data_IF_992993279721
#
_entry.id   IF_992993279721
#
_cell.length_a   1.000
_cell.length_b   1.000
_cell.length_c   1.000
_cell.angle_alpha   90.00
_cell.angle_beta   90.00
_cell.angle_gamma   90.00
#
_symmetry.space_group_name_H-M   'P 1'
#
loop_
_entity.id
_entity.type
_entity.pdbx_description
1 polymer ?
#
# COMPACT_ATOMS: atom_id res chain seq x y z
N UNK A 1 -4.69 32.18 12.64
CA UNK A 1 -3.65 31.06 13.54
C UNK A 1 -4.03 30.21 14.36
N UNK A 2 -3.33 29.00 14.13
CA UNK A 2 -4.40 27.56 14.84
C UNK A 2 -3.33 27.22 15.43
N UNK A 3 -3.30 26.70 16.30
CA UNK A 3 -2.39 25.67 16.90
C UNK A 3 -3.31 24.79 18.34
N UNK A 4 -2.70 23.82 17.88
CA UNK A 4 -2.93 22.21 18.52
C UNK A 4 -1.69 21.86 20.19
N UNK A 5 -2.26 21.74 21.32
CA UNK A 5 -1.07 21.37 22.13
C UNK A 5 -1.05 20.25 23.11
N UNK A 6 -0.66 19.32 23.40
CA UNK A 6 -0.82 18.06 24.26
C UNK A 6 -0.08 16.92 23.90
N UNK A 7 -0.91 16.14 24.80
CA UNK A 7 -0.35 14.59 24.40
C UNK A 7 -0.87 13.86 23.52
N UNK A 8 -0.53 12.95 22.80
CA UNK A 8 -1.31 12.00 21.15
C UNK A 8 -0.54 10.66 22.00
N UNK A 9 -1.08 9.84 21.53
CA UNK A 9 -1.30 8.36 21.88
C UNK A 9 -0.44 7.82 20.76
N UNK A 10 0.61 7.33 20.73
CA UNK A 10 1.47 6.33 19.20
C UNK A 10 1.37 4.80 19.53
N UNK A 11 0.97 4.45 18.46
CA UNK A 11 1.49 2.85 18.60
C UNK A 11 2.42 2.45 17.20
N UNK A 12 2.79 1.13 17.08
CA UNK A 12 4.19 1.24 15.79
C UNK A 12 5.09 2.55 15.12
N UNK A 13 5.02 3.51 16.69
CA UNK A 13 5.55 4.57 16.23
C UNK A 13 5.32 5.64 15.07
N UNK A 14 3.92 5.54 14.77
CA UNK A 14 3.22 6.31 13.64
C UNK A 14 1.82 7.34 14.45
N UNK A 15 2.17 8.54 13.50
CA UNK A 15 0.59 9.77 13.68
C UNK A 15 0.70 10.00 12.40
N UNK A 16 -0.70 10.53 11.81
CA UNK A 16 -1.27 10.39 10.40
C UNK A 16 -1.47 12.19 10.74
N UNK A 17 -1.49 13.08 9.45
CA UNK A 17 -2.62 13.81 8.96
C UNK A 17 -3.20 13.18 7.25
N UNK A 18 -4.51 13.66 8.05
CA UNK A 18 -5.05 13.28 6.31
C UNK A 18 -6.45 14.28 6.28
N UNK A 19 -6.45 14.31 4.99
CA UNK A 19 -7.47 15.55 4.86
C UNK A 19 -8.56 14.41 3.39
N UNK A 20 -8.51 13.15 3.64
CA UNK A 20 -9.29 12.76 2.16
C UNK A 20 -10.16 11.97 3.13
N UNK A 21 -11.78 11.97 2.99
CA UNK A 21 -12.98 11.55 3.93
C UNK A 21 -13.35 10.11 3.12
N UNK A 22 -12.48 9.68 2.37
CA UNK A 22 -13.27 8.13 1.94
C UNK A 22 -11.53 7.25 1.73
N UNK A 23 -10.64 7.47 2.53
CA UNK A 23 -10.01 6.70 2.37
C UNK A 23 -8.87 6.50 3.48
N UNK A 24 -8.37 5.79 4.18
CA UNK A 24 -7.37 5.27 5.24
C UNK A 24 -6.17 5.75 4.44
N UNK A 25 -5.77 6.51 5.24
CA UNK A 25 -4.05 7.36 4.88
C UNK A 25 -2.85 5.97 4.47
N UNK A 26 -2.19 6.39 3.35
CA UNK A 26 -1.47 5.82 2.80
C UNK A 26 -0.18 5.27 3.26
N UNK A 27 0.09 3.94 2.97
CA UNK A 27 0.74 2.57 3.70
C UNK A 27 2.34 3.25 4.07
N UNK A 28 2.96 2.86 4.73
CA UNK A 28 4.27 3.67 5.16
C UNK A 28 5.70 3.38 4.07
N UNK A 29 5.46 2.51 2.93
CA UNK A 29 5.79 2.73 1.62
C UNK A 29 5.97 3.71 0.79
N UNK A 30 4.59 3.95 1.02
CA UNK A 30 3.63 4.53 -0.20
C UNK A 30 4.17 6.35 0.34
N UNK A 31 4.00 6.69 1.69
CA UNK A 31 3.94 7.62 2.14
C UNK A 31 5.29 8.35 2.08
N UNK A 32 6.31 7.20 2.17
CA UNK A 32 7.63 7.93 1.78
C UNK A 32 8.11 7.34 0.30
N UNK A 33 7.25 7.48 -0.79
CA UNK A 33 7.84 6.92 -2.09
C UNK A 33 8.65 8.22 -2.92
N UNK A 34 9.90 7.95 -3.05
CA UNK A 34 10.47 8.76 -3.62
C UNK A 34 11.98 10.25 -2.89
N UNK A 35 11.17 9.47 -1.17
CA UNK A 35 11.71 10.63 -0.65
C UNK A 35 13.24 10.72 -0.19
N UNK A 36 13.97 11.76 0.50
CA UNK A 36 14.79 11.55 1.09
C UNK A 36 15.07 11.92 2.50
N UNK A 37 14.08 12.56 3.10
CA UNK A 37 13.05 12.06 4.25
C UNK A 37 12.40 11.16 5.24
N UNK A 38 13.05 10.83 5.63
CA UNK A 38 12.65 9.53 6.57
C UNK A 38 11.19 9.60 8.00
N UNK A 39 11.21 11.07 8.22
CA UNK A 39 10.80 11.50 9.26
C UNK A 39 9.07 11.90 9.13
N UNK A 40 8.99 12.62 7.78
CA UNK A 40 7.47 12.68 7.79
C UNK A 40 7.57 12.43 5.86
N UNK A 41 6.68 11.10 6.01
CA UNK A 41 6.30 10.76 4.46
C UNK A 41 4.84 11.88 4.31
N UNK A 42 5.20 12.59 2.58
CA UNK A 42 4.41 13.40 1.98
C UNK A 42 4.35 12.88 0.42
N UNK A 43 4.53 11.91 -0.13
CA UNK A 43 4.47 11.27 -1.18
C UNK A 43 2.98 10.71 -1.98
N UNK A 44 1.97 10.60 -0.75
CA UNK A 44 0.92 10.90 -1.10
C UNK A 44 0.48 12.04 -0.76
N UNK A 45 -0.65 12.64 -2.07
CA UNK A 45 -1.53 13.64 -1.60
C UNK A 45 -2.54 13.52 -0.51
N UNK A 46 -2.64 14.69 -0.13
CA UNK A 46 -3.78 14.87 0.92
C UNK A 46 -3.92 13.87 2.49
N UNK A 47 -2.57 13.25 2.35
CA UNK A 47 -1.75 12.55 3.93
C UNK A 47 -0.57 13.24 4.16
N UNK A 48 -0.54 12.68 5.44
CA UNK A 48 1.46 12.58 6.21
C UNK A 48 1.12 11.45 6.94
N UNK A 49 2.34 11.16 6.82
CA UNK A 49 2.67 9.76 7.45
C UNK A 49 4.20 10.37 8.85
N UNK A 50 4.07 10.51 9.84
CA UNK A 50 4.43 10.95 10.52
C UNK A 50 5.36 10.01 12.01
N UNK A 51 6.89 9.75 11.64
CA UNK A 51 7.40 9.01 12.27
C UNK A 51 7.59 9.44 13.98
N UNK A 52 7.83 8.48 14.72
CA UNK A 52 8.28 8.95 16.16
C UNK A 52 9.28 7.82 16.93
N UNK A 53 10.11 8.26 17.70
CA UNK A 53 10.82 7.47 18.40
C UNK A 53 10.60 6.77 19.18
N UNK A 54 9.26 7.14 20.00
CA UNK A 54 8.46 5.99 21.01
C UNK A 54 7.61 5.22 19.93
N UNK A 55 7.81 3.92 20.44
CA UNK A 55 7.22 2.98 19.68
C UNK A 55 5.36 3.18 20.28
N UNK A 56 5.37 2.75 21.40
CA UNK A 56 4.08 2.89 22.49
C UNK A 56 3.84 3.37 23.15
N UNK A 57 2.98 4.27 23.60
CA UNK A 57 2.07 5.51 24.53
C UNK A 57 2.49 6.93 24.55
N UNK A 58 2.17 7.74 25.16
CA UNK A 58 1.90 8.90 25.00
C UNK A 58 2.91 9.75 24.78
N UNK A 59 3.04 10.95 23.34
CA UNK A 59 4.07 12.05 23.15
C UNK A 59 4.04 13.08 23.04
N UNK A 60 4.35 14.24 23.45
CA UNK A 60 4.39 15.47 23.37
C UNK A 60 4.46 16.30 22.36
N UNK A 61 3.38 16.78 21.46
CA UNK A 61 2.54 16.78 20.19
C UNK A 61 2.03 18.29 20.43
N UNK A 62 2.85 19.32 19.35
CA UNK A 62 2.13 20.07 19.00
C UNK A 62 2.01 20.60 17.35
N UNK A 63 0.96 21.11 17.30
CA UNK A 63 0.52 21.52 16.27
C UNK A 63 0.15 23.01 15.28
N UNK A 64 1.12 23.28 14.63
CA UNK A 64 0.97 24.72 14.72
C UNK A 64 0.53 25.39 12.74
N UNK A 65 -0.73 25.99 12.16
CA UNK A 65 -0.92 26.60 11.05
C UNK A 65 -0.92 28.25 11.49
N UNK A 66 -0.01 28.09 10.31
CA UNK A 66 0.87 29.80 10.47
C UNK A 66 0.47 30.36 9.20
N UNK A 67 0.68 31.95 8.93
CA UNK A 67 0.54 32.40 7.72
C UNK A 67 1.71 32.59 6.85
N UNK A 68 2.90 32.80 7.63
CA UNK A 68 4.11 32.51 6.82
C UNK A 68 5.65 31.56 7.45
N UNK A 69 6.30 31.39 7.19
CA UNK A 69 7.58 30.54 7.60
C UNK A 69 8.04 30.80 8.85
N UNK A 70 7.60 29.44 10.14
CA UNK A 70 7.86 30.38 11.34
C UNK A 70 9.51 29.72 11.11
N UNK A 71 10.25 31.36 12.32
CA UNK A 71 11.68 30.98 12.53
C UNK A 71 12.00 29.56 13.21
N UNK A 72 13.24 29.07 12.95
CA UNK A 72 13.30 27.59 13.41
C UNK A 72 14.25 27.71 14.84
N UNK A 73 13.56 27.33 16.01
CA UNK A 73 14.26 26.71 17.23
C UNK A 73 15.09 26.51 17.05
N UNK A 74 16.00 26.78 17.34
CA UNK A 74 17.94 25.30 17.88
C UNK A 74 17.79 24.34 18.60
N UNK A 75 16.80 24.47 19.50
CA UNK A 75 16.50 23.30 20.57
C UNK A 75 16.01 22.26 20.05
N UNK A 76 15.21 22.08 18.69
CA UNK A 76 14.96 20.71 18.15
C UNK A 76 16.56 20.11 17.50
N UNK A 77 16.23 18.72 18.47
CA UNK A 77 16.91 17.91 17.38
C UNK A 77 17.37 17.86 16.04
N UNK A 78 16.25 16.95 15.11
CA UNK A 78 15.72 16.36 14.37
C UNK A 78 14.91 17.40 13.68
N UNK A 79 15.17 18.08 12.27
CA UNK A 79 13.99 19.13 11.59
C UNK A 79 13.98 18.38 9.90
N UNK A 80 12.80 18.63 9.70
CA UNK A 80 12.82 18.14 8.41
C UNK A 80 11.50 18.92 7.60
N UNK A 81 11.60 18.75 6.45
CA UNK A 81 10.63 19.61 5.57
C UNK A 81 10.38 19.22 4.71
N UNK A 82 8.73 19.23 4.27
CA UNK A 82 8.10 18.86 3.43
C UNK A 82 6.91 19.51 2.49
N UNK A 83 6.28 19.16 1.19
CA UNK A 83 5.69 19.34 0.95
C UNK A 83 4.18 19.14 0.85
N UNK A 84 2.83 19.45 1.52
CA UNK A 84 1.77 19.12 1.62
C UNK A 84 0.62 19.45 1.10
N UNK A 85 -0.39 19.21 0.39
CA UNK A 85 -1.45 19.43 0.06
C UNK A 85 -2.90 19.02 0.11
N UNK A 86 -3.70 19.46 0.94
CA UNK A 86 -4.75 18.98 1.59
C UNK A 86 -5.98 18.74 0.52
N UNK A 87 -6.96 17.36 0.29
CA UNK A 87 -7.82 16.83 -0.72
C UNK A 87 -8.89 17.74 -0.13
N UNK A 88 -9.09 17.95 1.27
CA UNK A 88 -10.23 18.98 1.58
C UNK A 88 -10.34 19.65 2.35
N UNK A 89 -11.56 20.69 2.73
CA UNK A 89 -11.61 21.53 3.89
C UNK A 89 -11.23 20.76 5.42
N UNK A 90 -11.58 19.14 5.33
CA UNK A 90 -11.65 18.76 6.58
C UNK A 90 -9.93 18.00 6.59
N UNK A 91 -9.01 18.45 6.98
CA UNK A 91 -7.98 17.61 7.70
C UNK A 91 -7.43 17.91 8.81
N UNK A 92 -7.18 16.70 9.44
CA UNK A 92 -7.16 16.02 10.91
C UNK A 92 -5.70 16.02 10.84
N UNK A 93 -5.12 16.02 12.21
CA UNK A 93 -3.91 14.80 12.80
C UNK A 93 -4.81 13.58 13.39
N UNK A 94 -4.20 12.45 13.10
CA UNK A 94 -5.22 11.45 12.92
C UNK A 94 -4.10 10.24 13.99
N UNK A 95 -4.90 9.51 15.26
CA UNK A 95 -3.80 8.53 15.87
C UNK A 95 -4.31 7.18 14.99
N UNK A 96 -3.11 6.23 15.20
CA UNK A 96 -3.18 4.38 15.05
C UNK A 96 -4.34 4.52 14.86
N UNK A 97 -4.84 3.73 13.76
CA UNK A 97 -6.04 3.11 13.81
C UNK A 97 -7.48 4.11 13.70
N UNK A 98 -7.12 5.54 13.45
CA UNK A 98 -8.01 6.72 14.09
C UNK A 98 -8.92 6.30 15.19
N UNK A 99 -8.21 5.76 16.13
CA UNK A 99 -8.74 5.82 17.75
C UNK A 99 -9.12 7.31 18.13
N UNK A 100 -8.25 8.52 18.04
CA UNK A 100 -8.77 9.93 17.77
C UNK A 100 -7.93 10.79 17.21
N UNK A 101 -8.72 11.85 16.86
CA UNK A 101 -8.17 12.83 16.00
C UNK A 101 -8.55 14.42 15.97
N UNK A 102 -8.36 15.43 15.52
CA UNK A 102 -8.13 16.98 16.16
C UNK A 102 -8.29 17.23 14.84
N UNK A 103 -9.32 18.21 14.35
CA UNK A 103 -9.52 18.83 13.12
C UNK A 103 -8.12 20.36 13.09
N UNK A 104 -7.85 20.12 11.66
CA UNK A 104 -6.36 21.27 11.76
C UNK A 104 -7.36 22.41 10.73
N UNK A 105 -7.43 23.73 11.08
CA UNK A 105 -7.43 24.89 10.31
C UNK A 105 -6.32 24.90 8.75
N UNK A 106 -6.65 23.68 7.92
CA UNK A 106 -5.82 23.68 6.51
C UNK A 106 -7.06 24.12 5.60
N UNK A 107 -6.90 24.83 4.28
CA UNK A 107 -7.52 24.89 3.35
C UNK A 107 -7.25 24.40 2.07
N UNK A 108 -8.53 23.42 1.87
CA UNK A 108 -8.60 23.03 0.44
C UNK A 108 -7.88 24.25 -1.14
N UNK A 109 -7.35 23.26 -1.99
CA UNK A 109 -6.75 24.31 -2.72
C UNK A 109 -5.20 24.89 -2.22
N UNK A 110 -4.75 25.16 -1.40
CA UNK A 110 -3.61 25.94 -0.93
C UNK A 110 -2.20 24.24 -1.41
N UNK A 111 -1.09 24.81 -1.48
CA UNK A 111 -0.11 24.72 -0.99
C UNK A 111 0.72 25.46 0.27
N UNK A 112 1.07 24.17 1.22
CA UNK A 112 1.60 24.21 2.51
C UNK A 112 3.24 23.67 2.52
N UNK A 113 4.33 24.34 2.94
CA UNK A 113 5.12 23.58 3.35
C UNK A 113 5.03 23.16 4.94
N UNK A 114 5.70 22.03 5.16
CA UNK A 114 5.52 21.24 6.53
C UNK A 114 6.75 21.18 6.92
N UNK A 115 6.67 21.70 8.12
CA UNK A 115 8.45 21.50 9.40
C UNK A 115 7.50 20.58 10.27
N UNK A 116 8.72 19.28 10.50
CA UNK A 116 8.40 18.32 11.47
C UNK A 116 9.50 18.27 12.10
N UNK A 117 9.81 18.66 13.21
CA UNK A 117 10.32 18.98 14.59
C UNK A 117 10.21 17.95 15.34
N UNK A 118 11.59 17.11 15.91
CA UNK A 118 11.44 15.72 17.17
C UNK A 118 12.76 16.37 17.45
N UNK A 119 12.40 15.45 18.88
CA UNK A 119 13.55 15.83 20.03
C UNK A 119 13.44 14.53 20.95
N UNK A 120 14.18 14.06 21.79
CA UNK A 120 14.29 12.77 22.31
C UNK A 120 14.30 11.45 21.46
N UNK A 121 14.24 11.13 20.39
CA UNK A 121 13.87 10.31 19.47
C UNK A 121 14.78 8.79 19.90
N UNK A 122 16.22 9.06 19.76
CA UNK A 122 16.95 8.12 20.53
C UNK A 122 16.34 7.50 22.12
N UNK A 123 16.48 8.17 23.24
CA UNK A 123 15.83 8.21 24.40
C UNK A 123 14.22 7.53 24.48
N UNK A 124 13.43 8.11 23.74
CA UNK A 124 12.20 7.05 23.87
C UNK A 124 12.36 5.72 22.80
N UNK A 125 12.80 5.70 21.72
CA UNK A 125 13.56 4.51 21.01
C UNK A 125 13.90 3.44 21.59
N UNK A 126 14.68 3.79 22.42
CA UNK A 126 15.58 2.84 23.43
C UNK A 126 14.42 2.37 24.93
N UNK A 127 13.32 2.85 25.12
CA UNK A 127 12.44 2.59 25.84
C UNK A 127 10.96 1.79 25.13
N UNK A 128 11.67 2.05 24.22
CA UNK A 128 10.07 1.58 23.61
C UNK A 128 8.77 1.41 23.55
N UNK A 129 8.33 1.50 25.16
CA UNK A 129 6.96 1.91 25.45
C UNK A 129 7.03 2.61 26.81
N UNK A 130 6.13 3.87 26.89
CA UNK A 130 6.17 4.90 27.93
C UNK A 130 4.83 4.52 28.64
N UNK A 131 4.98 4.43 29.59
CA UNK A 131 3.48 4.49 30.65
C UNK A 131 3.31 5.67 30.98
N UNK A 132 1.64 5.83 31.64
CA UNK A 132 1.02 7.16 31.88
C UNK A 132 1.66 8.33 32.41
N UNK A 133 2.16 7.35 33.79
CA UNK A 133 2.69 8.10 34.97
C UNK A 133 4.30 8.50 34.91
N UNK A 134 4.83 8.01 33.86
CA UNK A 134 6.20 8.12 33.17
C UNK A 134 6.41 9.49 32.59
N UNK A 135 7.61 10.33 32.73
CA UNK A 135 7.77 11.37 32.01
C UNK A 135 7.83 11.45 30.61
N UNK A 136 7.86 12.29 29.77
CA UNK A 136 7.46 12.36 28.22
C UNK A 136 9.10 12.19 27.92
N UNK A 137 9.31 11.72 27.09
CA UNK A 137 10.19 10.80 26.64
C UNK A 137 10.84 11.35 25.63
N UNK A 138 10.24 11.93 24.11
CA UNK A 138 10.11 12.69 23.11
C UNK A 138 9.23 13.88 22.67
N UNK A 139 9.52 14.51 21.96
CA UNK A 139 8.36 15.34 21.31
C UNK A 139 8.19 16.10 19.69
N UNK A 140 7.54 16.74 19.17
CA UNK A 140 6.91 17.12 18.20
C UNK A 140 6.54 17.98 18.53
N UNK A 141 7.19 19.03 17.40
CA UNK A 141 6.37 20.31 16.25
C UNK A 141 5.97 20.10 15.20
N UNK A 142 5.25 20.05 14.66
CA UNK A 142 4.61 20.45 12.67
C UNK A 142 3.80 21.23 13.11
N UNK A 143 4.40 22.22 11.50
CA UNK A 143 4.41 23.13 11.69
C UNK A 143 3.90 23.28 10.05
N UNK A 144 2.61 23.96 9.48
CA UNK A 144 1.98 24.18 8.50
C UNK A 144 2.66 25.97 8.20
N UNK A 145 2.56 26.20 7.16
CA UNK A 145 2.29 27.55 6.36
C UNK A 145 2.53 27.42 4.60
N UNK A 146 1.58 28.55 4.18
CA UNK A 146 1.35 28.72 2.75
C UNK A 146 2.52 28.93 2.12
N UNK A 147 2.85 28.03 1.25
CA UNK A 147 4.28 27.94 0.55
C UNK A 147 4.37 27.26 -0.90
N UNK A 148 4.64 27.52 -2.03
CA UNK A 148 4.94 26.96 -3.23
C UNK A 148 5.46 25.99 -2.76
N UNK A 149 5.07 24.32 -3.99
CA UNK A 149 5.95 22.90 -3.49
C UNK A 149 7.74 23.20 -3.84
N UNK A 150 8.25 22.69 -2.83
CA UNK A 150 9.45 22.10 -3.14
C UNK A 150 9.78 20.75 -2.45
N UNK A 151 11.18 20.39 -2.86
CA UNK A 151 11.52 19.20 -2.63
C UNK A 151 11.63 19.13 -1.28
N UNK A 152 11.19 17.77 -0.71
CA UNK A 152 11.77 17.11 0.99
C UNK A 152 13.05 18.21 0.80
N UNK A 153 13.39 17.94 2.62
CA UNK A 153 14.65 18.16 2.96
C UNK A 153 15.00 18.12 3.98
N UNK A 154 16.29 17.23 4.71
CA UNK A 154 16.75 17.27 6.12
C UNK A 154 17.15 18.52 6.02
N UNK A 155 16.30 19.62 7.49
CA UNK A 155 17.18 20.70 7.84
C UNK A 155 18.10 20.53 9.00
N UNK A 156 17.93 19.60 9.63
CA UNK A 156 19.03 18.85 11.20
C UNK A 156 18.74 17.50 11.27
N UNK A 157 19.83 16.55 11.33
CA UNK A 157 19.92 15.43 11.87
C UNK A 157 21.00 15.42 13.03
N UNK A 158 20.12 14.97 14.20
CA UNK A 158 21.23 14.35 15.04
C UNK A 158 21.04 13.15 15.99
N UNK A 159 19.30 12.30 15.91
CA UNK A 159 19.65 11.39 16.15
C UNK A 159 19.58 10.41 15.60
N UNK A 160 20.12 9.05 16.16
CA UNK A 160 20.33 7.66 15.44
C UNK A 160 19.18 7.11 14.64
N UNK A 161 17.75 7.26 15.52
CA UNK A 161 16.59 7.10 15.43
C UNK A 161 16.09 7.63 13.79
N UNK A 162 16.09 8.73 13.33
CA UNK A 162 15.89 9.82 12.39
C UNK A 162 17.03 9.44 11.26
N UNK A 163 18.19 9.22 11.57
CA UNK A 163 19.49 8.78 10.68
C UNK A 163 19.18 7.37 10.24
N UNK A 164 18.40 6.44 10.54
CA UNK A 164 17.96 5.01 10.73
C UNK A 164 16.64 5.32 9.74
N UNK A 165 15.92 6.15 9.67
CA UNK A 165 14.61 6.40 8.90
C UNK A 165 14.88 6.90 7.78
N UNK A 166 15.91 8.07 7.50
CA UNK A 166 16.21 8.60 6.27
C UNK A 166 17.12 7.48 5.24
N UNK A 167 17.92 6.54 6.03
CA UNK A 167 18.26 5.68 5.08
C UNK A 167 17.51 4.60 4.47
N UNK A 168 16.36 4.52 5.47
CA UNK A 168 15.48 3.63 5.06
C UNK A 168 14.91 4.18 4.01
N UNK A 169 14.38 5.60 3.98
CA UNK A 169 13.82 6.44 3.10
C UNK A 169 14.38 6.04 1.22
N UNK A 170 15.56 6.73 1.55
CA UNK A 170 16.31 6.53 0.92
C UNK A 170 16.64 5.26 0.05
N UNK A 171 16.25 4.08 0.26
CA UNK A 171 16.50 2.91 -0.03
C UNK A 171 14.88 2.31 -0.51
N UNK A 172 13.90 3.19 -0.47
CA UNK A 172 12.77 3.18 -0.84
C UNK A 172 12.98 3.19 -2.51
N UNK A 173 12.48 2.04 -3.41
CA UNK A 173 12.60 2.40 -4.77
C UNK A 173 11.19 3.93 -5.18
N UNK A 174 12.00 4.74 -5.95
CA UNK A 174 10.86 5.84 -6.73
C UNK A 174 9.72 5.01 -7.09
N UNK A 175 8.74 4.96 -6.88
CA UNK A 175 7.61 4.93 -7.50
C UNK A 175 7.69 4.63 -8.80
N UNK A 176 7.97 6.36 -9.15
CA UNK A 176 8.01 7.13 -10.24
C UNK A 176 9.05 6.14 -11.25
N UNK A 177 10.55 5.85 -9.94
CA UNK A 177 11.38 5.30 -11.31
C UNK A 177 11.21 3.51 -11.74
N UNK A 178 9.77 2.74 -10.47
CA UNK A 178 9.63 1.71 -11.10
C UNK A 178 8.04 1.87 -12.19
N UNK A 179 7.63 2.76 -12.04
CA UNK A 179 6.88 2.87 -13.19
C UNK A 179 7.43 3.14 -14.26
N UNK A 180 8.83 3.66 -14.60
CA UNK A 180 8.81 3.86 -15.57
C UNK A 180 10.16 2.97 -15.86
N UNK A 181 10.19 1.75 -14.92
CA UNK A 181 11.50 0.48 -15.49
C UNK A 181 10.24 -0.49 -15.93
N UNK A 182 8.61 -0.40 -15.39
CA UNK A 182 7.85 -1.19 -16.04
C UNK A 182 7.55 -0.70 -17.34
N UNK A 183 7.36 0.41 -17.57
CA UNK A 183 7.10 1.31 -18.51
C UNK A 183 8.53 1.08 -19.88
N UNK A 184 9.87 1.01 -19.62
CA UNK A 184 10.87 0.35 -20.15
C UNK A 184 10.92 -0.76 -20.35
N UNK A 185 10.67 -1.90 -19.72
CA UNK A 185 10.31 -3.33 -19.82
C UNK A 185 9.03 -3.81 -20.87
N UNK A 186 8.41 -3.19 -20.66
CA UNK A 186 7.05 -3.01 -21.70
C UNK A 186 7.24 -2.89 -22.70
N UNK A 187 7.86 -1.80 -22.73
CA UNK A 187 8.58 -1.05 -24.57
C UNK A 187 9.58 -2.28 -25.06
N UNK A 188 10.68 -2.75 -24.38
CA UNK A 188 11.40 -3.87 -24.77
C UNK A 188 10.07 -5.36 -25.38
N UNK A 189 9.53 -5.42 -24.81
CA UNK A 189 8.58 -7.06 -25.28
C UNK A 189 7.49 -6.17 -26.44
N UNK A 190 7.58 -4.67 -26.49
CA UNK A 190 7.50 -4.45 -28.21
C UNK A 190 7.65 -4.55 -29.54
N UNK A 191 9.29 -4.92 -29.76
CA UNK A 191 9.95 -4.96 -30.21
C UNK A 191 9.96 -6.36 -31.04
N UNK A 192 9.82 -6.51 -32.26
CA UNK A 192 9.68 -8.20 -32.69
C UNK A 192 10.68 -9.24 -32.07
N UNK A 193 12.11 -8.62 -31.86
CA UNK A 193 13.12 -9.54 -31.46
C UNK A 193 12.84 -9.32 -29.95
N UNK A 194 12.50 -8.76 -28.88
CA UNK A 194 11.99 -8.99 -28.02
C UNK A 194 10.97 -9.97 -27.09
N UNK A 195 10.23 -10.87 -27.94
CA UNK A 195 8.97 -11.40 -28.16
C UNK A 195 9.78 -13.24 -28.49
N UNK A 196 10.28 -13.03 -29.47
CA UNK A 196 11.26 -14.27 -29.80
C UNK A 196 11.92 -14.57 -28.80
N UNK A 197 12.96 -13.96 -28.41
CA UNK A 197 14.32 -14.11 -27.64
C UNK A 197 13.77 -14.43 -25.54
N UNK A 198 12.60 -14.38 -25.57
CA UNK A 198 12.59 -15.06 -24.08
C UNK A 198 11.78 -16.32 -24.05
N UNK A 199 10.98 -16.32 -25.19
CA UNK A 199 10.26 -17.69 -26.06
C UNK A 199 11.30 -18.84 -25.65
N UNK A 200 12.72 -18.43 -26.17
CA UNK A 200 13.95 -19.51 -26.20
C UNK A 200 14.71 -19.76 -24.89
N UNK A 201 14.63 -18.56 -24.30
CA UNK A 201 15.56 -18.12 -22.68
C UNK A 201 14.77 -19.07 -21.77
N UNK A 202 15.45 -20.50 -21.41
CA UNK A 202 15.35 -20.50 -19.99
C UNK A 202 15.83 -19.68 -19.10
N UNK A 203 14.18 -18.89 -18.16
CA UNK A 203 14.96 -17.79 -17.41
C UNK A 203 16.35 -17.01 -16.90
N UNK A 204 16.34 -15.58 -17.35
CA UNK A 204 18.05 -14.86 -17.07
C UNK A 204 17.85 -14.31 -16.09
N UNK A 205 18.17 -14.59 -14.88
CA UNK A 205 18.36 -14.51 -13.62
C UNK A 205 18.44 -13.24 -12.86
N UNK A 206 17.45 -12.11 -14.32
CA UNK A 206 17.37 -11.09 -13.34
C UNK A 206 15.55 -11.44 -12.67
N UNK A 207 15.08 -11.34 -12.01
CA UNK A 207 13.31 -11.25 -11.88
C UNK A 207 12.35 -10.03 -12.49
N UNK A 208 11.51 -10.24 -13.03
CA UNK A 208 11.23 -9.27 -14.23
C UNK A 208 10.42 -8.83 -13.54
N UNK A 209 10.07 -7.59 -13.63
CA UNK A 209 8.87 -6.53 -13.03
C UNK A 209 7.44 -6.48 -13.61
N UNK A 210 7.32 -7.07 -14.99
CA UNK A 210 6.59 -7.62 -15.55
C UNK A 210 6.17 -8.85 -16.25
N UNK A 211 5.24 -9.59 -16.45
CA UNK A 211 5.00 -11.20 -16.96
C UNK A 211 3.98 -10.47 -18.22
N UNK A 212 4.37 -11.62 -19.48
CA UNK A 212 3.50 -11.10 -21.07
C UNK A 212 2.98 -12.33 -21.16
N UNK A 213 1.78 -12.32 -20.87
CA UNK A 213 1.00 -13.60 -21.17
C UNK A 213 0.56 -13.85 -22.00
N UNK A 214 0.44 -14.34 -23.29
CA UNK A 214 -0.50 -14.82 -24.42
C UNK A 214 -1.95 -15.12 -24.05
N UNK A 215 -2.32 -14.91 -24.82
CA UNK A 215 -4.33 -15.09 -24.55
C UNK A 215 -4.34 -16.50 -24.17
N UNK A 216 -3.37 -17.26 -24.94
CA UNK A 216 -3.76 -18.63 -25.10
C UNK A 216 -3.30 -19.43 -24.31
N UNK A 217 -2.17 -18.92 -23.13
CA UNK A 217 -1.69 -19.46 -21.99
C UNK A 217 -2.60 -20.16 -21.28
N UNK A 218 -1.47 -21.60 -20.75
CA UNK A 218 -2.47 -22.71 -19.60
C UNK A 218 -2.16 -21.90 -18.31
N UNK A 219 -2.55 -22.19 -17.47
CA UNK A 219 -2.97 -21.85 -16.03
C UNK A 219 -1.60 -21.61 -15.32
N UNK A 220 -1.18 -23.11 -15.07
CA UNK A 220 0.40 -23.60 -15.06
C UNK A 220 1.57 -22.36 -15.26
N UNK A 221 1.23 -22.13 -16.51
CA UNK A 221 2.26 -21.33 -17.24
C UNK A 221 2.00 -19.58 -16.53
N UNK A 222 0.85 -19.35 -16.72
CA UNK A 222 0.38 -18.10 -16.18
C UNK A 222 0.76 -17.78 -14.48
N UNK A 223 0.31 -18.83 -13.76
CA UNK A 223 1.14 -19.01 -12.12
C UNK A 223 2.40 -18.58 -12.05
N UNK A 224 3.43 -19.73 -12.68
CA UNK A 224 4.73 -19.62 -12.78
C UNK A 224 5.47 -18.58 -13.25
N UNK A 225 4.83 -17.60 -14.61
CA UNK A 225 5.29 -16.56 -14.59
C UNK A 225 4.76 -15.55 -13.90
N UNK A 226 3.82 -15.19 -13.12
CA UNK A 226 3.25 -14.46 -11.90
C UNK A 226 4.53 -14.74 -10.94
N UNK A 227 4.79 -15.50 -10.25
CA UNK A 227 5.30 -16.17 -9.08
C UNK A 227 6.95 -16.04 -9.04
N UNK A 228 7.56 -15.90 -10.34
CA UNK A 228 8.47 -15.45 -11.27
C UNK A 228 9.15 -13.89 -11.14
N UNK A 229 7.45 -13.28 -10.79
CA UNK A 229 8.15 -11.31 -10.47
C UNK A 229 8.52 -11.46 -9.27
N UNK A 230 9.50 -10.36 -9.45
CA UNK A 230 10.03 -9.41 -7.86
C UNK A 230 9.12 -8.79 -7.68
N UNK A 231 7.74 -8.44 -7.90
CA UNK A 231 6.71 -7.98 -7.30
C UNK A 231 5.61 -8.80 -6.83
N UNK A 232 5.98 -9.97 -6.72
CA UNK A 232 4.83 -11.10 -6.53
C UNK A 232 4.69 -11.21 -4.65
N UNK A 233 3.14 -11.03 -4.29
CA UNK A 233 2.75 -11.09 -3.19
C UNK A 233 3.43 -12.13 -2.35
N UNK A 234 3.89 -12.56 -1.63
CA UNK A 234 4.55 -13.77 -0.59
C UNK A 234 3.40 -14.13 0.02
N UNK A 235 2.40 -13.74 0.72
CA UNK A 235 1.14 -13.92 1.04
C UNK A 235 0.14 -14.43 0.16
N UNK A 236 0.00 -14.24 -1.36
CA UNK A 236 -0.48 -14.98 -1.99
C UNK A 236 -0.68 -16.34 -2.66
N UNK A 237 -1.45 -17.04 -1.92
CA UNK A 237 -1.45 -18.37 -1.83
C UNK A 237 -2.24 -19.19 -3.26
N UNK A 238 -2.03 -20.17 -3.96
CA UNK A 238 -2.57 -21.20 -5.04
C UNK A 238 -3.40 -21.85 -4.73
N UNK A 239 -3.90 -22.02 -3.14
CA UNK A 239 -5.21 -23.40 -2.59
C UNK A 239 -6.22 -23.37 -3.55
N UNK A 240 -6.95 -22.27 -3.76
CA UNK A 240 -7.84 -21.93 -4.53
C UNK A 240 -8.12 -22.32 -5.97
N UNK A 241 -7.05 -22.50 -6.48
CA UNK A 241 -6.77 -22.67 -8.05
C UNK A 241 -7.16 -24.28 -8.65
N UNK A 242 -6.90 -24.85 -7.84
CA UNK A 242 -7.37 -26.07 -8.23
C UNK A 242 -9.00 -26.39 -7.72
N UNK A 243 -9.65 -25.68 -7.10
CA UNK A 243 -11.17 -25.54 -7.61
C UNK A 243 -11.65 -24.57 -8.15
N UNK A 244 -11.01 -24.04 -8.90
CA UNK A 244 -11.31 -22.79 -10.05
C UNK A 244 -12.04 -23.54 -11.61
N UNK A 245 -13.48 -23.38 -11.49
CA UNK A 245 -14.50 -24.31 -12.77
C UNK A 245 -14.30 -22.78 -13.38
N UNK A 246 -14.58 -23.42 -14.67
CA UNK A 246 -15.08 -22.46 -15.94
C UNK A 246 -16.19 -22.25 -16.10
N UNK A 247 -16.59 -20.90 -16.51
CA UNK A 247 -17.69 -20.41 -16.70
C UNK A 247 -18.37 -21.01 -17.73
N UNK A 248 -19.51 -21.35 -17.77
CA UNK A 248 -20.36 -21.90 -18.92
C UNK A 248 -20.26 -21.14 -19.99
N UNK A 249 -19.14 -22.00 -21.19
CA UNK A 249 -19.38 -21.05 -22.66
C UNK A 249 -18.15 -21.39 -23.05
N UNK A 250 -17.31 -21.95 -22.71
CA UNK A 250 -15.83 -22.22 -23.15
C UNK A 250 -14.67 -21.63 -22.95
N UNK A 251 -13.76 -21.84 -24.16
CA UNK A 251 -12.02 -21.69 -23.72
C UNK A 251 -12.35 -19.92 -23.92
N UNK A 252 -13.17 -19.24 -24.11
CA UNK A 252 -13.22 -17.62 -24.11
C UNK A 252 -13.41 -16.99 -23.15
N UNK A 253 -12.44 -16.03 -22.64
CA UNK A 253 -12.80 -15.54 -21.57
C UNK A 253 -12.20 -16.81 -20.23
N UNK A 254 -11.89 -17.70 -20.80
CA UNK A 254 -11.12 -18.27 -19.69
C UNK A 254 -10.08 -17.71 -19.17
N UNK A 255 -8.93 -17.19 -19.31
CA UNK A 255 -7.52 -16.97 -18.80
C UNK A 255 -7.99 -15.38 -18.18
N UNK A 256 -9.42 -14.44 -18.89
CA UNK A 256 -9.66 -12.97 -18.08
C UNK A 256 -10.56 -13.80 -16.71
N UNK A 257 -11.16 -14.47 -16.77
CA UNK A 257 -11.69 -15.10 -15.38
C UNK A 257 -10.94 -15.29 -14.49
N UNK A 258 -9.69 -16.33 -14.95
CA UNK A 258 -8.41 -16.53 -13.84
C UNK A 258 -8.05 -15.47 -13.40
N UNK A 259 -7.47 -14.46 -14.47
CA UNK A 259 -6.85 -13.17 -14.05
C UNK A 259 -7.66 -12.40 -12.89
N UNK A 260 -9.38 -12.19 -13.34
CA UNK A 260 -9.83 -12.03 -12.30
C UNK A 260 -9.85 -12.31 -10.94
N UNK A 261 -9.90 -13.67 -10.63
CA UNK A 261 -9.23 -14.57 -9.12
C UNK A 261 -8.30 -14.09 -8.89
N UNK A 262 -7.11 -13.95 -9.94
CA UNK A 262 -5.79 -13.45 -8.93
C UNK A 262 -5.86 -12.26 -8.24
N UNK A 263 -6.53 -11.48 -9.18
CA UNK A 263 -6.82 -9.94 -8.90
C UNK A 263 -7.45 -9.48 -7.47
N UNK A 264 -8.28 -10.44 -7.53
CA UNK A 264 -9.12 -10.26 -5.92
C UNK A 264 -8.53 -10.62 -4.81
N UNK A 265 -7.96 -12.03 -5.03
CA UNK A 265 -7.15 -12.42 -3.93
C UNK A 265 -5.47 -11.68 -3.99
N UNK A 266 -5.26 -10.75 -4.54
CA UNK A 266 -4.55 -9.98 -4.64
C UNK A 266 -4.46 -8.58 -3.69
N UNK A 267 -5.94 -7.93 -4.32
CA UNK A 267 -6.56 -6.88 -3.94
C UNK A 267 -6.69 -7.19 -2.08
N UNK A 268 -7.01 -8.49 -1.66
CA UNK A 268 -7.73 -9.02 -0.45
C UNK A 268 -5.90 -8.91 0.39
N UNK A 269 -5.06 -8.67 -0.15
CA UNK A 269 -3.58 -8.51 0.58
C UNK A 269 -3.00 -6.83 0.13
N UNK A 270 -3.97 -5.86 -0.43
CA UNK A 270 -3.61 -4.85 -0.51
C UNK A 270 -2.66 -4.28 -1.98
N UNK A 271 -2.74 -5.72 -3.07
CA UNK A 271 -2.18 -5.37 -3.74
C UNK A 271 -3.28 -5.03 -5.00
N UNK A 272 -2.47 -4.30 -6.25
CA UNK A 272 -2.99 -4.36 -7.49
C UNK A 272 -2.33 -5.37 -8.39
N UNK A 273 -2.98 -6.28 -8.94
CA UNK A 273 -3.19 -6.65 -9.99
C UNK A 273 -3.47 -5.86 -11.41
N UNK A 274 -2.37 -5.17 -11.63
CA UNK A 274 -2.28 -3.95 -13.02
C UNK A 274 -2.37 -4.87 -14.10
N UNK A 275 -3.16 -4.67 -15.78
CA UNK A 275 -3.03 -5.25 -17.11
C UNK A 275 -2.42 -3.62 -17.33
N UNK A 276 -1.32 -3.70 -18.60
CA UNK A 276 -0.94 -2.71 -19.09
C UNK A 276 -1.29 -2.72 -20.61
N UNK A 277 -2.15 -2.08 -20.93
CA UNK A 277 -2.95 -2.42 -22.49
C UNK A 277 -3.11 -3.03 -23.45
N UNK A 278 -4.02 -3.77 -23.27
CA UNK A 278 -3.99 -5.15 -23.42
C UNK A 278 -4.04 -5.17 -25.39
N UNK A 279 -3.51 -5.93 -26.13
CA UNK A 279 -3.43 -6.40 -27.44
C UNK A 279 -3.53 -8.21 -27.26
N UNK A 280 -2.37 -8.75 -28.21
CA UNK A 280 -2.56 -10.16 -28.32
C UNK A 280 -2.42 -10.76 -26.91
N UNK A 281 -1.46 -9.76 -26.74
CA UNK A 281 -1.08 -10.24 -25.04
C UNK A 281 -1.14 -9.74 -23.86
N UNK A 282 -1.27 -10.32 -22.72
CA UNK A 282 -1.64 -9.46 -20.94
C UNK A 282 -0.33 -9.24 -20.94
N UNK A 283 0.05 -7.60 -20.23
CA UNK A 283 1.33 -7.17 -19.72
C UNK A 283 0.56 -6.67 -17.99
N UNK A 284 1.21 -7.97 -17.34
CA UNK A 284 1.02 -7.90 -16.04
C UNK A 284 1.75 -7.45 -14.75
N UNK A 285 1.61 -7.07 -14.03
CA UNK A 285 2.75 -6.48 -13.05
C UNK A 285 1.64 -6.56 -11.64
N UNK A 286 2.05 -6.98 -10.58
CA UNK A 286 1.86 -6.46 -9.06
C UNK A 286 2.53 -5.05 -8.52
N UNK A 287 1.19 -4.44 -7.95
CA UNK A 287 1.51 -2.80 -8.04
C UNK A 287 0.60 -2.54 -6.96
N UNK A 288 1.23 -1.97 -6.04
CA UNK A 288 0.50 -1.14 -4.59
C UNK A 288 -1.01 -0.02 -5.53
N UNK A 289 -1.55 -0.01 -4.71
CA UNK A 289 -2.81 0.78 -5.16
C UNK A 289 -2.68 2.31 -5.54
N UNK A 290 -1.37 2.59 -5.36
CA UNK A 290 -0.86 4.12 -5.37
C UNK A 290 0.08 4.31 -6.57
N UNK A 291 1.13 2.92 -6.70
CA UNK A 291 1.70 2.90 -8.00
C UNK A 291 0.80 2.64 -9.74
N UNK A 292 -0.23 1.94 -8.83
CA UNK A 292 -1.53 1.72 -10.00
C UNK A 292 -2.08 2.72 -10.53
N UNK A 293 -2.24 4.10 -9.64
CA UNK A 293 -2.85 5.23 -9.81
C UNK A 293 -1.83 5.98 -10.46
N UNK A 294 -0.80 5.80 -10.06
CA UNK A 294 0.60 6.81 -11.14
C UNK A 294 0.78 6.38 -12.56
N UNK A 295 0.87 5.06 -12.52
CA UNK A 295 1.00 3.82 -13.79
C UNK A 295 0.28 4.33 -14.76
N UNK A 296 -1.64 4.77 -13.91
CA UNK A 296 -2.71 4.68 -14.83
C UNK A 296 -2.77 6.03 -15.09
N UNK A 297 -2.50 7.01 -14.66
CA UNK A 297 -2.27 8.60 -14.89
C UNK A 297 -1.17 8.82 -16.52
N UNK A 298 -0.07 8.33 -16.14
CA UNK A 298 1.08 8.44 -16.89
C UNK A 298 0.81 8.09 -18.19
N UNK A 299 0.41 6.52 -18.14
CA UNK A 299 -0.32 5.94 -19.41
C UNK A 299 -1.25 6.64 -20.25
N UNK A 300 -2.36 7.23 -19.13
CA UNK A 300 -3.03 8.41 -20.18
C UNK A 300 -2.63 9.35 -20.57
N UNK A 301 -1.38 9.77 -19.82
CA UNK A 301 -0.88 10.87 -20.77
C UNK A 301 -0.40 10.88 -22.07
N UNK A 302 0.08 9.14 -21.76
CA UNK A 302 0.54 8.93 -23.49
C UNK A 302 -0.41 8.38 -24.13
N UNK A 303 -2.08 8.44 -24.07
CA UNK A 303 -2.84 7.92 -25.24
C UNK A 303 -2.90 6.14 -24.78
N UNK A 304 -2.72 5.81 -23.81
CA UNK A 304 -2.47 3.68 -23.03
C UNK A 304 -3.25 4.02 -21.86
N UNK A 305 -3.75 2.65 -21.75
CA UNK A 305 -4.31 2.75 -20.56
C UNK A 305 -3.90 1.34 -19.69
N UNK A 306 -3.85 1.35 -18.03
CA UNK A 306 -4.25 0.85 -17.21
C UNK A 306 -5.06 0.04 -16.72
N UNK A 307 -5.12 -1.21 -16.78
CA UNK A 307 -6.64 -1.96 -15.84
C UNK A 307 -6.46 -2.27 -14.85
N UNK A 308 -7.00 -2.27 -13.81
CA UNK A 308 -6.98 -3.41 -12.23
C UNK A 308 -7.85 -4.41 -12.80
N UNK A 309 -6.97 -5.51 -12.55
CA UNK A 309 -7.82 -6.73 -13.22
C UNK A 309 -8.27 -7.15 -11.86
N UNK A 310 -9.98 -7.69 -11.67
CA UNK A 310 -10.78 -7.59 -10.68
C UNK A 310 -12.10 -7.93 -11.05
N UNK A 311 -12.94 -8.68 -10.63
CA UNK A 311 -14.28 -9.32 -10.92
C UNK A 311 -15.14 -7.75 -11.33
N UNK A 312 -15.40 -7.91 -12.54
CA UNK A 312 -16.24 -6.70 -13.26
C UNK A 312 -15.77 -5.31 -13.40
N UNK A 313 -13.65 -5.50 -13.10
CA UNK A 313 -13.32 -4.15 -12.97
C UNK A 313 -12.37 -4.33 -14.23
N UNK A 314 -12.78 -5.14 -15.14
CA UNK A 314 -12.22 -4.54 -16.68
C UNK A 314 -12.80 -3.51 -17.96
N UNK A 315 -12.11 -2.71 -17.94
CA UNK A 315 -12.92 -1.21 -18.59
C UNK A 315 -12.32 -1.73 -19.97
N UNK A 316 -13.45 -1.98 -20.91
CA UNK A 316 -12.80 -1.91 -22.35
C UNK A 316 -12.93 -0.92 -22.98
N UNK A 317 -12.05 -0.32 -24.00
CA UNK A 317 -11.81 0.87 -24.50
C UNK A 317 -12.48 0.36 -25.98
N UNK A 318 -14.15 0.75 -26.19
CA UNK A 318 -14.74 0.05 -27.41
C UNK A 318 -15.57 -0.58 -28.19
N UNK A 319 -16.28 -0.66 -28.62
CA UNK A 319 -17.56 -1.41 -29.57
C UNK A 319 -17.23 -3.02 -28.93
N UNK A 320 -18.53 -3.38 -27.83
CA UNK A 320 -18.76 -4.73 -27.57
C UNK A 320 -20.28 -4.97 -28.08
N UNK A 321 -20.66 -4.35 -30.09
CA UNK A 321 -22.10 -4.40 -30.42
C UNK A 321 -22.41 -6.23 -30.47
N UNK A 322 -23.43 -6.44 -29.84
CA UNK A 322 -23.93 -7.57 -29.48
C UNK A 322 -23.24 -9.04 -28.42
N UNK A 323 -24.22 -8.46 -27.19
CA UNK A 323 -24.28 -9.36 -25.82
C UNK A 323 -23.79 -10.61 -25.80
N UNK A 324 -24.09 -11.55 -24.45
CA UNK A 324 -24.61 -11.21 -22.99
C UNK A 324 -23.28 -12.04 -22.01
N UNK A 325 -22.52 -12.29 -21.94
CA UNK A 325 -21.68 -12.85 -21.57
C UNK A 325 -20.73 -12.27 -20.35
N UNK A 326 -20.96 -11.14 -20.04
CA UNK A 326 -20.42 -10.18 -18.81
C UNK A 326 -21.45 -10.08 -17.46
N UNK A 327 -22.50 -10.43 -18.10
CA UNK A 327 -24.33 -10.43 -17.52
C UNK A 327 -24.22 -11.70 -16.57
N UNK A 328 -23.76 -12.89 -17.06
CA UNK A 328 -23.99 -14.11 -16.60
C UNK A 328 -22.56 -14.10 -15.15
N UNK A 329 -21.73 -14.17 -15.70
CA UNK A 329 -20.59 -13.92 -14.97
C UNK A 329 -20.81 -13.18 -13.51
N UNK A 330 -21.23 -11.98 -13.36
CA UNK A 330 -22.06 -11.11 -12.67
C UNK A 330 -22.60 -11.41 -11.53
N UNK A 331 -23.89 -12.56 -12.75
CA UNK A 331 -25.10 -13.08 -11.95
C UNK A 331 -24.54 -13.89 -10.90
N UNK A 332 -23.96 -14.92 -11.58
CA UNK A 332 -22.83 -16.00 -10.69
C UNK A 332 -22.12 -15.01 -9.44
N UNK A 333 -21.10 -14.48 -9.55
CA UNK A 333 -20.92 -14.31 -8.33
C UNK A 333 -21.58 -13.47 -7.22
N UNK A 334 -22.95 -12.53 -7.84
CA UNK A 334 -23.55 -11.71 -6.43
C UNK A 334 -24.36 -13.00 -5.55
N UNK A 335 -24.35 -14.01 -6.90
CA UNK A 335 -25.56 -15.55 -6.53
C UNK A 335 -24.56 -16.35 -5.37
N UNK A 336 -22.95 -16.45 -5.03
CA UNK A 336 -21.65 -16.54 -4.30
C UNK A 336 -21.37 -16.22 -3.42
N UNK A 337 -21.51 -14.75 -3.02
CA UNK A 337 -20.91 -13.92 -2.15
C UNK A 337 -21.30 -14.17 -0.67
N UNK A 338 -22.58 -14.99 -0.61
CA UNK A 338 -22.86 -14.89 0.57
C UNK A 338 -22.02 -15.98 1.62
N UNK A 339 -21.08 -16.66 1.29
CA UNK A 339 -20.69 -17.99 1.86
C UNK A 339 -19.52 -17.81 2.32
N UNK A 340 -18.78 -16.56 2.38
CA UNK A 340 -17.65 -16.38 3.61
C UNK A 340 -18.40 -16.42 4.66
N UNK A 341 -18.49 -17.32 5.51
CA UNK A 341 -18.94 -17.22 7.27
C UNK A 341 -17.77 -17.12 7.69
N UNK A 342 -17.14 -16.21 8.29
CA UNK A 342 -16.96 -15.95 9.70
C UNK A 342 -17.45 -16.87 10.54
N UNK A 343 -16.77 -17.83 10.67
CA UNK A 343 -17.17 -18.75 12.26
C UNK A 343 -17.18 -17.63 13.52
N UNK A 344 -17.48 -17.67 14.31
CA UNK A 344 -17.58 -17.09 15.90
C UNK A 344 -17.28 -17.81 16.84
N UNK A 345 -16.30 -17.78 17.49
CA UNK A 345 -15.71 -18.35 19.08
C UNK A 345 -16.35 -19.52 19.00
N UNK A 346 -14.83 -20.20 19.49
CA UNK A 346 -15.16 -21.22 20.52
C UNK A 346 -13.77 -21.84 21.11
N UNK A 347 -13.93 -21.39 22.68
CA UNK A 347 -12.71 -21.55 23.85
C UNK A 347 -11.72 -22.93 23.28
N UNK A 348 -10.67 -22.42 23.55
CA UNK A 348 -9.79 -23.35 23.80
C UNK A 348 -9.99 -24.06 25.84
N UNK A 349 -10.21 -25.55 26.00
CA UNK A 349 -9.91 -26.13 26.77
C UNK A 349 -9.72 -27.61 26.60
N UNK A 350 -7.98 -27.98 26.54
CA UNK A 350 -7.56 -29.21 26.82
C UNK A 350 -7.97 -30.38 27.91
N UNK A 351 -8.91 -31.07 27.76
CA UNK A 351 -9.22 -32.24 28.49
C UNK A 351 -8.18 -33.48 27.77
N UNK A 352 -7.21 -33.96 28.93
CA UNK A 352 -6.82 -35.18 27.85
C UNK A 352 -7.41 -35.99 29.40
N UNK A 353 -8.17 -37.20 28.17
CA UNK A 353 -8.49 -38.45 29.07
C UNK A 353 -8.06 -39.59 27.99
N UNK A 354 -7.16 -40.89 28.76
CA UNK A 354 -6.72 -41.57 28.29
C UNK A 354 -7.88 -42.66 27.68
N UNK A 355 -7.32 -43.88 26.92
CA UNK A 355 -8.30 -45.06 26.50
C UNK A 355 -8.81 -45.70 27.59
N UNK A 356 -10.14 -46.10 27.10
CA UNK A 356 -11.04 -47.54 27.47
C UNK A 356 -10.14 -48.79 27.66
N UNK A 357 -9.98 -49.13 28.73
CA UNK A 357 -9.68 -50.60 29.41
C UNK A 357 -11.09 -51.50 28.88
N UNK A 358 -11.42 -52.40 27.80
CA UNK A 358 -12.39 -53.12 27.57
C UNK A 358 -11.70 -54.66 28.72
N UNK A 359 -12.49 -54.49 29.84
CA UNK A 359 -12.34 -55.78 30.51
C UNK A 359 -13.34 -56.62 29.75
N UNK A 360 -12.98 -58.18 29.12
CA UNK A 360 -14.45 -59.03 29.37
C UNK A 360 -14.35 -59.86 30.47
N UNK A 361 -15.92 -59.95 31.08
CA UNK A 361 -16.29 -61.18 31.86
C UNK A 361 -15.43 -62.54 31.75
N UNK A 362 -15.53 -62.80 33.38
CA UNK A 362 -15.54 -64.01 33.98
C UNK A 362 -15.71 -65.28 33.23
N UNK A 363 -14.62 -66.59 33.70
CA UNK A 363 -14.90 -67.71 33.67
C UNK A 363 -14.09 -68.25 35.13
N UNK A 364 -14.76 -68.97 36.31
CA UNK A 364 -14.20 -70.16 37.31
C UNK A 364 -13.20 -69.89 38.15
#
# INVERSE_FOLDING_TARGET
MFRLDGEVHVSYSQIYVESDPGDFGPGMHEAFAGQSVGLCGAAAPGALFLITGLHTGNVGFTVEVRGQAPALDPAWEDVVEVSFYPLSEHSALVQWAGEDSWELDLREGLDYRVRYCAQGMDRAREADVRLDDEPLLDRYLLQFWPAPPEPDRIVRQTSQAAARSHDWARRQPDAELRVRALMAQRRAFLTPEGVESFRDAESPQGTADIAVISREADLQSVREQLTALSSYPAALHWDWADSFVLPAGGRVGYLEAFLEQIGEHAFALGTVLASLESGQYYYLAFVTPTEFEQLSRLLAAHRMSAESVRYGCWTPRGDWEDRPASSMVRAWARANVPKLSAAPEADITWVLESPEETEPDRLA
#
